data_IF_809974469021
#
_entry.id   IF_809974469021
#
_cell.length_a   1.000
_cell.length_b   1.000
_cell.length_c   1.000
_cell.angle_alpha   90.00
_cell.angle_beta   90.00
_cell.angle_gamma   90.00
#
_symmetry.space_group_name_H-M   'P 1'
#
loop_
_entity.id
_entity.type
_entity.pdbx_description
1 polymer ?
#
# COMPACT_ATOMS: atom_id res chain seq x y z
N UNK A 1 47.24 -57.04 -13.55
CA UNK A 1 46.32 -56.57 -12.39
C UNK A 1 45.36 -55.16 -13.05
N UNK A 2 44.54 -55.18 -12.31
CA UNK A 2 43.40 -54.24 -12.56
C UNK A 2 43.67 -53.06 -11.01
N UNK A 3 43.85 -51.88 -11.85
CA UNK A 3 43.71 -50.93 -10.35
C UNK A 3 41.95 -49.70 -11.42
N UNK A 4 40.95 -49.98 -10.55
CA UNK A 4 39.96 -49.49 -10.90
C UNK A 4 39.89 -47.93 -9.73
N UNK A 5 39.76 -47.01 -11.09
CA UNK A 5 39.48 -45.57 -10.44
C UNK A 5 38.47 -45.47 -10.36
N UNK A 6 37.83 -44.89 -8.53
CA UNK A 6 36.53 -44.64 -8.55
C UNK A 6 36.17 -43.03 -8.72
N UNK A 7 35.37 -42.41 -9.81
CA UNK A 7 34.71 -41.45 -10.36
C UNK A 7 33.97 -41.10 -8.40
N UNK A 8 34.21 -40.13 -8.37
CA UNK A 8 33.56 -39.16 -7.42
C UNK A 8 32.78 -38.63 -7.73
N UNK A 9 31.31 -38.57 -7.28
CA UNK A 9 30.19 -37.90 -7.86
C UNK A 9 30.10 -36.75 -6.95
N UNK A 10 29.46 -35.39 -7.36
CA UNK A 10 29.51 -34.23 -6.39
C UNK A 10 28.12 -34.51 -5.90
N UNK A 11 28.31 -33.73 -5.05
CA UNK A 11 27.15 -33.71 -4.05
C UNK A 11 25.80 -33.28 -4.51
N UNK A 12 24.72 -33.76 -4.61
CA UNK A 12 23.29 -32.87 -4.78
C UNK A 12 22.72 -31.69 -3.96
N UNK A 13 22.88 -30.35 -4.23
CA UNK A 13 22.29 -29.55 -3.40
C UNK A 13 21.13 -29.85 -3.18
N UNK A 14 20.25 -29.78 -1.65
CA UNK A 14 19.24 -29.82 -1.17
C UNK A 14 18.15 -28.66 -1.98
N UNK A 15 17.46 -28.82 -3.05
CA UNK A 15 16.29 -27.80 -3.39
C UNK A 15 15.53 -27.90 -2.37
N UNK A 16 15.66 -26.17 -2.25
CA UNK A 16 14.43 -25.83 -1.47
C UNK A 16 12.90 -25.41 -1.86
N UNK A 17 12.13 -25.95 -1.35
CA UNK A 17 10.62 -25.98 -1.31
C UNK A 17 10.00 -24.44 -1.65
N UNK A 18 9.67 -23.78 -2.93
CA UNK A 18 9.37 -23.20 -2.94
C UNK A 18 8.37 -22.33 -1.69
N UNK A 19 8.38 -21.25 -1.46
CA UNK A 19 7.25 -20.86 -0.16
C UNK A 19 6.15 -21.13 -0.77
N UNK A 20 5.23 -21.30 0.73
CA UNK A 20 4.07 -21.46 0.38
C UNK A 20 3.53 -20.31 -0.32
N UNK A 21 2.95 -20.13 -1.30
CA UNK A 21 1.80 -19.06 -2.10
C UNK A 21 0.85 -18.47 -1.08
N UNK A 22 1.17 -17.79 -0.01
CA UNK A 22 -0.20 -16.62 0.43
C UNK A 22 -1.24 -16.18 -0.31
N UNK A 23 -1.53 -17.30 -0.23
CA UNK A 23 -3.06 -17.05 -0.84
C UNK A 23 -3.39 -15.44 -0.78
N UNK A 24 -3.63 -15.25 -1.99
CA UNK A 24 -3.90 -13.84 -2.43
C UNK A 24 -5.46 -13.64 -2.43
N UNK A 25 -5.46 -12.87 -1.19
CA UNK A 25 -6.80 -12.68 -1.13
C UNK A 25 -7.53 -12.16 -2.33
N UNK A 26 -8.69 -12.52 -3.14
CA UNK A 26 -9.22 -12.03 -4.23
C UNK A 26 -9.10 -10.41 -4.34
N UNK A 27 -8.35 -9.84 -5.03
CA UNK A 27 -7.63 -8.28 -5.24
C UNK A 27 -8.83 -7.62 -5.92
N UNK A 28 -9.95 -7.16 -5.53
CA UNK A 28 -11.09 -7.49 -6.40
C UNK A 28 -10.43 -6.05 -7.00
N UNK A 29 -10.64 -5.82 -8.58
CA UNK A 29 -9.57 -5.00 -9.45
C UNK A 29 -10.73 -3.46 -8.90
N UNK A 30 -9.53 -2.72 -8.55
CA UNK A 30 -9.65 -0.91 -7.84
C UNK A 30 -10.06 -0.45 -8.72
N UNK A 31 -11.49 -0.50 -9.12
CA UNK A 31 -11.88 0.56 -10.72
C UNK A 31 -11.46 2.19 -10.29
N UNK A 32 -12.28 2.75 -11.25
CA UNK A 32 -12.23 4.23 -11.93
C UNK A 32 -13.10 4.73 -10.38
N UNK A 33 -14.13 4.34 -10.12
CA UNK A 33 -14.39 4.55 -8.34
C UNK A 33 -13.46 5.10 -7.77
N UNK A 34 -12.60 3.75 -6.90
CA UNK A 34 -11.66 4.28 -6.14
C UNK A 34 -10.71 5.46 -6.47
N UNK A 35 -10.19 5.34 -7.72
CA UNK A 35 -9.29 6.38 -8.03
C UNK A 35 -9.09 7.79 -8.03
N UNK A 36 -11.12 7.52 -8.22
CA UNK A 36 -11.77 8.82 -8.06
C UNK A 36 -12.10 9.28 -6.21
N UNK A 37 -12.03 8.75 -5.88
CA UNK A 37 -12.30 8.89 -4.34
C UNK A 37 -11.01 8.95 -3.67
N UNK A 38 -9.61 8.92 -4.52
CA UNK A 38 -8.32 8.91 -3.69
C UNK A 38 -7.98 10.23 -4.42
N UNK A 39 -8.42 10.72 -5.72
CA UNK A 39 -8.21 12.08 -5.97
C UNK A 39 -9.15 12.92 -5.34
N UNK A 40 -10.42 13.20 -4.96
CA UNK A 40 -10.64 13.88 -3.75
C UNK A 40 -10.45 13.65 -2.37
N UNK A 41 -9.93 13.12 -1.92
CA UNK A 41 -8.77 13.04 -0.76
C UNK A 41 -7.76 13.65 -1.13
N UNK A 42 -7.11 13.30 -2.11
CA UNK A 42 -5.76 14.24 -2.62
C UNK A 42 -6.18 15.93 -2.45
N UNK A 43 -7.38 16.47 -3.23
CA UNK A 43 -7.79 17.42 -3.30
C UNK A 43 -8.32 18.43 -1.91
N UNK A 44 -9.07 17.50 -0.99
CA UNK A 44 -9.31 17.81 0.48
C UNK A 44 -8.04 18.14 0.91
N UNK A 45 -6.71 17.53 0.62
CA UNK A 45 -5.87 17.39 1.52
C UNK A 45 -4.77 18.31 1.50
N UNK A 46 -5.08 19.38 0.41
CA UNK A 46 -4.22 20.80 -0.54
C UNK A 46 -4.31 21.76 0.83
N UNK A 47 -5.44 21.65 1.49
CA UNK A 47 -5.71 23.09 2.43
C UNK A 47 -4.65 22.55 3.96
N UNK A 48 -3.99 21.67 3.71
CA UNK A 48 -3.06 21.16 5.10
C UNK A 48 -1.73 21.56 4.92
N UNK A 49 -0.81 21.72 3.37
CA UNK A 49 0.07 21.97 3.83
C UNK A 49 0.79 20.65 3.02
N UNK A 50 0.36 19.27 2.85
CA UNK A 50 0.89 18.04 2.27
C UNK A 50 1.12 17.88 0.87
N UNK A 51 1.79 17.05 0.74
CA UNK A 51 2.38 16.85 -0.70
C UNK A 51 0.94 15.53 -1.06
N UNK A 52 0.47 14.97 -1.84
CA UNK A 52 -0.78 14.45 -2.01
C UNK A 52 -0.47 13.78 -3.63
N UNK A 53 -0.41 12.55 -4.07
CA UNK A 53 -0.50 12.23 -5.48
C UNK A 53 -1.06 10.74 -5.34
N UNK A 54 -1.82 10.87 -6.62
CA UNK A 54 -2.38 9.08 -6.86
C UNK A 54 -1.70 8.32 -7.83
N UNK A 55 -1.23 7.07 -7.35
CA UNK A 55 0.20 6.46 -7.98
C UNK A 55 -0.71 5.36 -8.51
N UNK A 56 -0.40 4.96 -10.09
CA UNK A 56 -1.50 3.93 -10.28
C UNK A 56 -0.59 2.54 -11.00
N UNK A 57 0.24 1.91 -9.76
CA UNK A 57 1.17 0.83 -10.11
C UNK A 57 0.01 -0.23 -9.55
N UNK A 58 -0.52 -0.46 -9.93
CA UNK A 58 -1.84 -2.13 -10.25
C UNK A 58 -2.89 -1.78 -9.41
N UNK A 59 -2.77 -1.93 -7.94
CA UNK A 59 -3.21 -1.15 -6.78
C UNK A 59 -3.88 0.29 -6.80
N UNK A 60 -4.35 1.24 -7.17
CA UNK A 60 -4.30 2.83 -7.29
C UNK A 60 -4.23 3.08 -5.62
N UNK A 61 -3.25 4.15 -5.35
CA UNK A 61 -3.19 4.59 -3.90
C UNK A 61 -2.97 6.04 -3.91
N UNK A 62 -3.49 6.67 -2.85
CA UNK A 62 -2.72 7.78 -2.46
C UNK A 62 -1.40 7.91 -1.95
N UNK A 63 -0.55 8.21 -2.55
CA UNK A 63 0.48 8.70 -1.76
C UNK A 63 1.09 10.54 -1.34
N UNK A 64 1.25 10.07 0.47
CA UNK A 64 1.07 11.33 1.08
C UNK A 64 1.91 11.85 1.63
N UNK A 65 2.54 12.93 1.76
CA UNK A 65 4.10 13.00 2.20
C UNK A 65 3.82 14.44 2.67
N UNK A 66 4.39 14.67 3.81
CA UNK A 66 4.88 16.39 4.51
C UNK A 66 5.75 16.91 4.18
N UNK A 67 5.82 18.20 3.45
CA UNK A 67 7.05 18.43 2.91
C UNK A 67 8.06 19.04 4.33
N UNK A 68 7.71 19.33 5.16
CA UNK A 68 8.65 19.59 6.30
C UNK A 68 9.25 18.82 6.89
N UNK A 69 8.99 17.38 6.36
CA UNK A 69 9.56 15.94 7.10
C UNK A 69 9.92 14.77 5.92
N UNK A 70 11.45 14.81 5.97
CA UNK A 70 11.44 13.16 4.96
C UNK A 70 11.18 12.45 5.15
N UNK A 71 10.82 11.77 6.37
CA UNK A 71 10.17 10.67 6.72
C UNK A 71 8.55 9.93 7.12
N UNK A 72 8.33 11.48 6.82
CA UNK A 72 7.09 11.63 6.85
C UNK A 72 6.05 10.90 5.81
N UNK A 73 5.67 9.94 5.14
CA UNK A 73 5.59 9.55 4.18
C UNK A 73 4.08 8.76 4.38
N UNK A 74 3.19 8.44 3.98
CA UNK A 74 2.05 7.55 4.03
C UNK A 74 1.75 6.66 2.84
N UNK A 75 1.36 5.77 2.16
CA UNK A 75 0.09 4.90 1.15
C UNK A 75 -1.23 4.99 1.98
N UNK A 76 -2.28 5.88 1.42
CA UNK A 76 -3.82 5.47 1.79
C UNK A 76 -4.09 4.76 0.41
N UNK A 77 -5.01 3.64 0.83
CA UNK A 77 -5.35 2.83 -0.01
C UNK A 77 -7.09 2.71 0.15
N UNK A 78 -8.02 2.85 -0.48
CA UNK A 78 -9.19 3.45 -1.15
C UNK A 78 -9.89 1.25 -1.12
N UNK A 79 -10.73 1.46 -0.58
CA UNK A 79 -11.41 -0.51 0.12
C UNK A 79 -12.86 0.15 -0.41
N UNK A 80 -13.49 -0.56 -1.63
CA UNK A 80 -14.54 -0.17 -1.62
C UNK A 80 -15.71 -1.17 -0.95
N UNK A 81 -16.91 -0.55 -0.18
CA UNK A 81 -17.89 -1.32 0.93
C UNK A 81 -19.04 -0.92 -0.32
N UNK A 82 -19.82 -1.65 0.06
CA UNK A 82 -21.86 -1.80 0.02
C UNK A 82 -22.30 -0.59 -0.65
N UNK A 83 -22.09 0.25 0.25
CA UNK A 83 -22.47 1.70 -0.34
C UNK A 83 -21.64 2.84 0.00
N UNK A 84 -20.35 2.64 -0.09
CA UNK A 84 -19.39 4.19 0.60
C UNK A 84 -17.68 3.44 0.47
N UNK A 85 -17.07 4.34 0.23
CA UNK A 85 -15.58 3.76 0.43
C UNK A 85 -14.76 4.07 1.82
N UNK A 86 -13.69 3.21 1.75
CA UNK A 86 -13.15 3.70 3.05
C UNK A 86 -11.81 3.70 3.08
N UNK A 87 -10.89 4.94 3.31
CA UNK A 87 -9.89 5.10 3.66
C UNK A 87 -9.26 4.45 4.69
N UNK A 88 -7.35 3.28 4.14
CA UNK A 88 -6.72 3.17 5.00
C UNK A 88 -5.67 2.86 4.60
N UNK A 89 -4.51 3.56 5.80
CA UNK A 89 -3.16 3.73 5.68
C UNK A 89 -2.25 2.11 5.36
N UNK A 90 -1.25 2.02 4.94
CA UNK A 90 -0.88 0.74 4.33
C UNK A 90 -0.52 -0.16 5.54
N UNK A 91 -0.95 0.43 7.05
CA UNK A 91 -0.69 -0.40 8.28
C UNK A 91 -1.86 -0.68 8.39
N UNK A 92 -3.08 -0.87 7.57
CA UNK A 92 -4.55 -1.10 7.75
C UNK A 92 -5.33 0.00 8.90
N UNK A 93 -4.77 1.26 9.28
CA UNK A 93 -5.40 2.31 10.13
C UNK A 93 -6.50 3.07 8.98
N UNK A 94 -7.95 2.83 9.95
CA UNK A 94 -8.63 2.98 8.96
C UNK A 94 -9.04 4.95 9.28
N UNK A 95 -8.38 5.68 7.97
CA UNK A 95 -9.07 7.34 8.56
C UNK A 95 -9.93 7.60 8.47
N UNK A 96 -11.35 6.82 7.52
CA UNK A 96 -12.53 7.59 7.45
C UNK A 96 -13.38 7.11 6.16
N UNK A 97 -14.61 7.31 5.87
CA UNK A 97 -15.07 7.50 4.54
C UNK A 97 -15.12 8.36 3.29
N UNK A 98 -15.32 8.02 2.24
CA UNK A 98 -16.11 8.90 1.61
C UNK A 98 -17.08 9.81 1.59
N UNK A 99 -17.54 9.41 2.84
CA UNK A 99 -19.26 10.61 3.21
C UNK A 99 -18.48 11.41 4.19
N UNK A 100 -16.94 10.84 4.74
CA UNK A 100 -16.80 11.85 5.62
C UNK A 100 -15.37 12.15 5.55
N UNK A 101 -15.64 13.03 4.30
CA UNK A 101 -13.70 13.16 3.43
C UNK A 101 -12.78 14.01 3.94
N UNK A 102 -13.78 15.07 4.71
CA UNK A 102 -13.23 16.21 5.51
C UNK A 102 -12.23 15.75 7.08
N UNK A 103 -12.82 14.97 7.29
CA UNK A 103 -12.84 13.85 8.87
C UNK A 103 -11.49 12.79 7.97
N UNK A 104 -11.75 12.62 7.09
CA UNK A 104 -10.35 11.64 6.37
C UNK A 104 -9.20 12.46 6.40
N UNK A 105 -9.19 13.34 5.62
CA UNK A 105 -8.42 14.72 5.89
C UNK A 105 -7.60 15.18 6.58
N UNK A 106 -8.22 15.59 7.71
CA UNK A 106 -7.76 15.84 8.85
C UNK A 106 -7.12 14.58 9.73
N UNK A 107 -6.98 13.39 9.45
CA UNK A 107 -6.46 12.37 10.44
C UNK A 107 -5.21 12.24 9.49
N UNK A 108 -5.62 12.22 7.81
CA UNK A 108 -4.46 11.85 6.83
C UNK A 108 -3.32 12.62 7.12
N UNK A 109 -3.61 13.92 7.38
CA UNK A 109 -2.91 15.41 7.57
C UNK A 109 -2.33 15.21 9.48
N UNK A 110 -2.78 14.77 9.96
CA UNK A 110 -2.51 14.62 11.66
C UNK A 110 -1.53 13.03 11.57
N UNK A 111 -1.53 12.33 10.67
CA UNK A 111 -0.83 11.28 10.65
C UNK A 111 0.72 11.56 10.10
N UNK A 112 0.54 12.28 8.99
CA UNK A 112 1.98 12.41 8.78
C UNK A 112 2.38 13.75 9.55
N UNK A 113 2.36 14.51 10.67
CA UNK A 113 2.17 15.53 11.60
C UNK A 113 2.22 16.90 10.97
N UNK A 114 1.51 17.26 9.84
CA UNK A 114 1.66 18.35 9.10
C UNK A 114 0.68 19.55 9.96
N UNK A 115 -0.64 18.54 10.70
CA UNK A 115 -1.23 19.13 11.60
C UNK A 115 -1.07 18.77 13.22
N UNK A 116 -1.45 19.61 14.20
CA UNK A 116 -1.56 19.15 15.50
C UNK A 116 -2.93 18.70 15.50
N UNK A 117 -3.34 17.90 17.06
CA UNK A 117 -4.38 17.48 17.12
C UNK A 117 -5.50 17.99 17.70
#
# INVERSE_FOLDING_TARGET
MFRAERARRPPRTPVSPPPPVLSALPVTPTGPAERHQLAELASALSGYGVWARVIENGVPFLRVSNPRSFYAVEDVVCERHADSFTFRTSFGVVLGTSRELPRAAVRTAWLVGAIDR
#
